data_IF_317013855570
#
_entry.id   IF_317013855570
#
_cell.length_a   1.000
_cell.length_b   1.000
_cell.length_c   1.000
_cell.angle_alpha   90.00
_cell.angle_beta   90.00
_cell.angle_gamma   90.00
#
_symmetry.space_group_name_H-M   'P 1'
#
loop_
_entity.id
_entity.type
_entity.pdbx_description
1 polymer ?
#
# COMPACT_ATOMS: atom_id res chain seq x y z
N UNK A 1 12.95 44.39 -2.30
CA UNK A 1 11.43 43.59 -3.28
C UNK A 1 12.39 42.48 -3.13
N UNK A 2 11.32 41.60 -2.70
CA UNK A 2 11.38 40.56 -3.45
C UNK A 2 11.94 39.83 -4.66
N UNK A 3 12.89 39.29 -5.05
CA UNK A 3 13.13 39.07 -6.60
C UNK A 3 12.59 37.70 -7.07
N UNK A 4 12.31 37.28 -8.23
CA UNK A 4 12.07 35.86 -8.50
C UNK A 4 13.01 35.18 -7.92
N UNK A 5 14.25 35.28 -7.42
CA UNK A 5 15.15 34.28 -6.86
C UNK A 5 14.98 33.73 -5.65
N UNK A 6 14.06 34.56 -4.79
CA UNK A 6 13.61 34.67 -3.69
C UNK A 6 12.67 33.77 -3.54
N UNK A 7 11.81 32.78 -4.24
CA UNK A 7 10.43 32.63 -4.55
C UNK A 7 11.39 30.48 -4.39
N UNK A 8 10.93 30.36 -3.10
CA UNK A 8 11.37 28.75 -3.04
C UNK A 8 10.86 27.54 -4.33
N UNK A 9 10.51 27.92 -5.74
CA UNK A 9 10.15 26.75 -6.14
C UNK A 9 11.40 26.17 -7.33
N UNK A 10 11.53 24.70 -7.20
CA UNK A 10 12.40 23.85 -7.12
C UNK A 10 12.48 24.06 -9.30
N UNK A 11 13.99 24.24 -9.41
CA UNK A 11 14.42 24.59 -10.52
C UNK A 11 13.99 26.14 -10.82
N UNK A 12 14.20 27.47 -10.47
CA UNK A 12 13.62 28.60 -10.96
C UNK A 12 14.56 29.50 -9.88
N UNK A 13 15.45 28.79 -9.40
CA UNK A 13 16.35 29.87 -8.13
C UNK A 13 17.39 29.58 -6.95
N UNK A 14 18.20 29.69 -6.55
CA UNK A 14 18.95 29.36 -5.41
C UNK A 14 18.12 29.90 -3.99
N UNK A 15 17.19 30.25 -3.89
CA UNK A 15 16.40 31.04 -3.18
C UNK A 15 15.84 29.94 -1.64
N UNK A 16 15.49 30.16 -0.51
CA UNK A 16 14.78 29.39 0.23
C UNK A 16 13.63 28.18 0.01
N UNK A 17 14.56 27.28 -0.23
CA UNK A 17 13.14 25.97 -0.50
C UNK A 17 12.74 25.92 1.10
N UNK A 18 11.09 25.35 0.47
CA UNK A 18 10.40 25.04 1.72
C UNK A 18 10.40 23.82 1.30
N UNK A 19 10.10 23.44 3.35
CA UNK A 19 9.93 21.99 3.19
C UNK A 19 8.73 21.49 2.74
N UNK A 20 8.74 20.23 2.45
CA UNK A 20 7.31 19.53 1.67
C UNK A 20 6.31 19.78 3.20
N UNK A 21 5.05 19.60 2.80
CA UNK A 21 4.27 20.00 4.09
C UNK A 21 3.50 18.80 4.18
N UNK A 22 3.19 18.31 5.20
CA UNK A 22 2.55 16.72 6.09
C UNK A 22 1.30 16.55 5.13
N UNK A 23 0.89 18.07 5.03
CA UNK A 23 -0.63 18.13 4.01
C UNK A 23 -1.63 17.40 2.95
N UNK A 24 0.13 17.84 2.03
CA UNK A 24 -0.17 17.86 0.75
C UNK A 24 0.41 16.51 -0.07
N UNK A 25 -0.92 16.03 -0.07
CA UNK A 25 -0.13 14.83 -0.76
C UNK A 25 -1.81 14.14 -1.11
N UNK A 26 -2.13 13.12 -2.42
CA UNK A 26 -3.09 12.50 -2.80
C UNK A 26 -2.78 10.78 -3.10
N UNK A 27 -3.60 10.25 -2.41
CA UNK A 27 -3.04 8.56 -2.43
C UNK A 27 -4.09 8.38 -3.63
N UNK A 28 -3.29 7.24 -4.86
CA UNK A 28 -4.47 6.65 -5.72
C UNK A 28 -4.48 5.36 -5.81
N UNK A 29 -5.48 4.30 -6.00
CA UNK A 29 -5.47 3.23 -5.78
C UNK A 29 -5.78 2.48 -7.37
N UNK A 30 -4.70 1.80 -7.80
CA UNK A 30 -4.85 1.22 -8.81
C UNK A 30 -5.72 -0.49 -9.14
N UNK A 31 -6.40 0.01 -9.56
CA UNK A 31 -7.63 -1.36 -10.14
C UNK A 31 -8.36 -2.24 -8.91
N UNK A 32 -8.38 -1.15 -8.02
CA UNK A 32 -8.96 -1.68 -6.29
C UNK A 32 -10.88 -1.96 -6.90
N UNK A 33 -11.26 -3.06 -6.28
CA UNK A 33 -12.42 -3.31 -6.76
C UNK A 33 -12.88 -4.08 -7.96
N UNK A 34 -11.70 -4.24 -8.99
CA UNK A 34 -12.14 -4.89 -10.01
C UNK A 34 -12.33 -3.54 -11.27
N UNK A 35 -11.99 -2.12 -10.69
CA UNK A 35 -11.13 -1.62 -11.78
C UNK A 35 -12.16 -0.91 -13.00
N UNK A 36 -12.81 0.47 -12.07
CA UNK A 36 -13.19 1.50 -12.92
C UNK A 36 -12.77 3.40 -12.71
N UNK A 37 -12.97 3.32 -10.95
CA UNK A 37 -12.86 4.53 -10.38
C UNK A 37 -11.98 4.45 -9.10
N UNK A 38 -10.65 5.37 -8.69
CA UNK A 38 -10.31 5.47 -7.61
C UNK A 38 -10.38 6.64 -6.92
N UNK A 39 -11.05 7.81 -7.97
CA UNK A 39 -11.29 8.88 -7.41
C UNK A 39 -12.45 9.08 -5.73
N UNK A 40 -13.49 8.19 -5.21
CA UNK A 40 -13.82 8.20 -4.30
C UNK A 40 -13.18 8.09 -3.21
N UNK A 41 -11.97 6.78 -3.18
CA UNK A 41 -11.41 6.69 -2.02
C UNK A 41 -10.57 7.91 -1.97
N UNK A 42 -9.94 8.23 -3.12
CA UNK A 42 -8.44 9.42 -2.90
C UNK A 42 -8.85 10.70 -2.54
N UNK A 43 -10.27 10.65 -2.49
CA UNK A 43 -10.74 12.27 -1.95
C UNK A 43 -10.98 12.15 -0.75
N UNK A 44 -11.41 10.79 0.08
CA UNK A 44 -11.93 10.64 1.10
C UNK A 44 -11.09 10.06 2.31
N UNK A 45 -9.87 9.95 1.36
CA UNK A 45 -8.45 9.96 2.29
C UNK A 45 -8.04 10.73 3.70
N UNK A 46 -7.77 10.54 4.21
CA UNK A 46 -7.36 11.64 5.91
C UNK A 46 -5.82 11.36 6.46
N UNK A 47 -5.60 9.80 6.21
CA UNK A 47 -3.94 9.85 7.04
C UNK A 47 -3.90 8.87 6.31
N UNK A 48 -2.58 8.64 5.91
CA UNK A 48 -1.52 7.21 4.77
C UNK A 48 -0.24 7.26 5.61
N UNK A 49 0.07 6.09 5.93
CA UNK A 49 1.41 6.10 6.28
C UNK A 49 2.00 5.24 5.27
N UNK A 50 3.33 6.05 5.08
CA UNK A 50 4.08 5.32 4.21
C UNK A 50 5.01 3.95 4.16
N UNK A 51 5.51 3.59 3.15
CA UNK A 51 5.41 1.97 3.62
C UNK A 51 7.18 2.24 3.78
N UNK A 52 7.17 1.37 5.13
CA UNK A 52 8.80 1.07 5.59
C UNK A 52 9.33 -0.30 5.25
N UNK A 53 10.49 0.22 5.14
CA UNK A 53 11.00 -1.55 4.79
C UNK A 53 12.04 -1.71 6.19
N UNK A 54 12.48 -2.51 6.76
CA UNK A 54 12.79 -2.80 7.56
C UNK A 54 13.87 -4.26 7.20
N UNK A 55 14.99 -4.07 7.89
CA UNK A 55 16.13 -5.60 8.03
C UNK A 55 16.47 -6.02 8.78
N UNK A 56 15.87 -7.26 9.13
CA UNK A 56 16.73 -8.06 10.27
C UNK A 56 17.93 -7.91 10.54
N UNK A 57 18.80 -7.47 11.65
CA UNK A 57 19.87 -7.54 11.96
C UNK A 57 20.21 -9.17 11.89
N UNK A 58 21.30 -9.42 11.23
CA UNK A 58 22.09 -10.97 11.82
C UNK A 58 23.42 -10.24 11.91
N UNK A 59 24.14 -11.09 13.59
CA UNK A 59 25.16 -10.70 14.09
C UNK A 59 25.95 -11.65 13.42
N UNK A 60 27.36 -11.33 12.83
CA UNK A 60 28.34 -11.82 12.76
C UNK A 60 29.29 -11.50 13.36
N UNK A 61 29.82 -13.01 14.51
CA UNK A 61 30.91 -12.75 15.65
C UNK A 61 32.15 -13.49 15.10
N UNK A 62 32.94 -12.57 15.12
CA UNK A 62 34.95 -12.88 14.69
C UNK A 62 35.45 -12.88 16.49
N UNK A 63 36.01 -13.23 16.54
CA UNK A 63 36.41 -13.63 18.24
C UNK A 63 35.97 -12.91 19.09
N UNK A 64 36.33 -11.16 19.44
CA UNK A 64 35.82 -10.15 20.05
C UNK A 64 34.51 -9.36 19.86
N UNK A 65 34.88 -9.39 18.13
CA UNK A 65 34.25 -8.59 17.66
C UNK A 65 33.09 -8.96 16.61
N UNK A 66 32.10 -7.56 16.80
CA UNK A 66 30.93 -8.33 16.28
C UNK A 66 30.47 -7.66 15.02
N UNK A 67 30.03 -7.66 14.35
CA UNK A 67 29.70 -7.05 13.04
C UNK A 67 28.23 -7.23 12.65
N UNK A 68 27.70 -6.36 12.07
CA UNK A 68 25.74 -6.45 11.79
C UNK A 68 25.93 -6.45 9.95
N UNK A 69 25.11 -7.56 10.37
CA UNK A 69 24.81 -7.27 8.24
C UNK A 69 23.41 -7.08 7.89
N UNK A 70 22.62 -6.30 7.22
CA UNK A 70 21.60 -6.50 6.67
C UNK A 70 20.76 -7.89 6.46
N UNK A 71 20.13 -8.74 7.10
CA UNK A 71 19.58 -9.76 6.73
C UNK A 71 18.18 -9.38 5.81
N UNK A 72 17.25 -10.39 6.11
CA UNK A 72 16.18 -10.29 4.95
C UNK A 72 15.30 -8.98 5.42
N UNK A 73 15.00 -8.33 4.33
CA UNK A 73 13.63 -7.41 3.94
C UNK A 73 12.22 -7.88 4.22
N UNK A 74 11.96 -7.00 5.26
CA UNK A 74 10.15 -7.08 5.40
C UNK A 74 9.44 -5.57 4.90
N UNK A 75 8.84 -5.36 4.55
CA UNK A 75 7.78 -4.53 4.30
C UNK A 75 6.76 -4.63 5.58
N UNK A 76 6.51 -3.23 6.33
CA UNK A 76 5.77 -2.93 7.46
C UNK A 76 4.27 -2.61 6.82
N UNK A 77 3.45 -2.46 7.35
CA UNK A 77 1.89 -3.00 7.22
C UNK A 77 1.54 -1.39 7.18
N UNK A 78 1.42 -0.83 5.97
CA UNK A 78 0.41 0.52 5.35
C UNK A 78 -0.32 0.20 5.92
N UNK A 79 -0.94 1.91 6.61
CA UNK A 79 -2.16 1.83 7.03
C UNK A 79 -2.58 3.05 6.84
N UNK A 80 -3.78 3.59 6.34
CA UNK A 80 -4.73 4.04 5.25
C UNK A 80 -6.26 4.55 6.02
N UNK A 81 -6.73 5.74 6.79
CA UNK A 81 -8.22 5.81 7.38
C UNK A 81 -8.85 6.75 6.27
N UNK A 82 -10.05 6.78 6.32
CA UNK A 82 -10.99 6.99 4.83
C UNK A 82 -12.05 7.55 6.04
N UNK A 83 -12.39 8.51 5.92
CA UNK A 83 -13.97 8.68 5.98
C UNK A 83 -15.00 9.00 5.04
N UNK A 84 -15.93 7.42 4.71
CA UNK A 84 -16.96 7.76 4.19
C UNK A 84 -17.63 8.57 3.93
N UNK A 85 -18.24 9.08 2.95
CA UNK A 85 -19.48 10.13 2.40
C UNK A 85 -20.98 10.02 3.00
N UNK A 86 -21.48 10.35 2.54
CA UNK A 86 -23.35 9.71 2.75
C UNK A 86 -23.77 9.05 1.48
N UNK A 87 -22.89 9.18 0.77
CA UNK A 87 -23.53 8.23 -0.31
C UNK A 87 -22.78 6.77 -0.56
N UNK A 88 -21.78 6.77 0.44
CA UNK A 88 -21.36 5.32 0.68
C UNK A 88 -20.37 4.68 -0.17
N UNK A 89 -19.76 5.72 -1.05
CA UNK A 89 -18.77 5.06 -2.24
C UNK A 89 -17.33 4.56 -1.87
N UNK A 90 -16.89 4.70 -0.38
CA UNK A 90 -15.69 4.28 -0.73
C UNK A 90 -15.58 3.25 0.01
N UNK A 91 -16.89 2.75 1.19
CA UNK A 91 -17.14 1.41 1.61
C UNK A 91 -17.62 0.49 0.75
N UNK A 92 -18.55 0.72 -0.40
CA UNK A 92 -18.62 0.02 -1.63
C UNK A 92 -17.13 -0.51 -1.98
N UNK A 93 -16.84 0.34 -2.62
CA UNK A 93 -15.59 -0.46 -3.20
C UNK A 93 -14.65 -0.83 -2.55
N UNK A 94 -14.47 -0.67 -1.07
CA UNK A 94 -13.01 -1.71 -0.39
C UNK A 94 -14.60 -2.83 -0.24
N UNK A 95 -15.88 -3.19 -0.14
CA UNK A 95 -16.33 -4.51 0.27
C UNK A 95 -16.17 -5.27 -1.19
N UNK A 96 -16.44 -4.75 -2.39
CA UNK A 96 -16.14 -5.25 -3.69
C UNK A 96 -14.63 -5.61 -4.07
N UNK A 97 -13.48 -4.94 -3.03
CA UNK A 97 -12.13 -5.49 -2.88
C UNK A 97 -12.12 -6.64 -2.24
N UNK A 98 -12.82 -6.55 -0.86
CA UNK A 98 -12.51 -8.15 -0.05
C UNK A 98 -13.26 -9.00 -0.46
N UNK A 99 -14.30 -8.51 -1.18
CA UNK A 99 -15.09 -10.10 -1.83
C UNK A 99 -14.39 -10.59 -2.82
N UNK A 100 -13.71 -10.02 -3.61
CA UNK A 100 -12.87 -10.75 -4.97
C UNK A 100 -11.59 -10.94 -3.94
N UNK A 101 -11.03 -10.68 -3.21
CA UNK A 101 -9.81 -11.28 -2.82
C UNK A 101 -10.40 -13.20 -1.47
N UNK A 102 -11.49 -12.64 -1.37
CA UNK A 102 -12.14 -13.95 -0.85
C UNK A 102 -13.04 -14.78 -1.51
N UNK A 103 -12.95 -14.11 -2.65
CA UNK A 103 -13.48 -15.20 -3.74
C UNK A 103 -12.35 -16.05 -4.42
N UNK A 104 -11.11 -15.75 -4.63
CA UNK A 104 -10.12 -16.32 -4.57
C UNK A 104 -9.96 -17.24 -3.81
N UNK A 105 -9.57 -17.59 -3.12
CA UNK A 105 -9.77 -18.61 -1.58
C UNK A 105 -11.50 -19.67 -1.61
N UNK A 106 -12.53 -18.73 -1.78
CA UNK A 106 -13.49 -19.91 -1.59
C UNK A 106 -14.29 -20.77 -2.59
N UNK A 107 -15.34 -21.55 -2.26
CA UNK A 107 -15.91 -23.09 -2.88
C UNK A 107 -16.40 -22.56 -4.55
N UNK A 108 -16.16 -21.46 -5.01
CA UNK A 108 -15.79 -21.14 -6.32
C UNK A 108 -14.63 -20.41 -6.85
N UNK A 109 -13.43 -20.20 -6.25
CA UNK A 109 -12.30 -19.42 -6.67
C UNK A 109 -11.25 -20.16 -7.62
N UNK A 110 -10.82 -19.61 -7.89
CA UNK A 110 -9.31 -20.21 -8.82
C UNK A 110 -8.80 -21.20 -8.13
N UNK A 111 -8.49 -20.91 -6.82
CA UNK A 111 -7.66 -21.64 -6.17
C UNK A 111 -7.87 -21.97 -5.14
N UNK A 112 -7.56 -23.27 -4.27
CA UNK A 112 -7.70 -23.63 -3.40
C UNK A 112 -9.89 -24.52 -3.75
N UNK A 113 -10.27 -24.35 -4.40
CA UNK A 113 -11.29 -25.28 -4.77
C UNK A 113 -11.12 -26.60 -4.26
N UNK A 114 -12.39 -26.99 -3.44
CA UNK A 114 -12.47 -28.17 -3.29
C UNK A 114 -12.58 -29.28 -4.55
N UNK A 115 -11.84 -30.00 -4.74
CA UNK A 115 -12.13 -31.09 -6.12
C UNK A 115 -12.94 -31.06 -6.33
N UNK A 116 -13.55 -30.76 -7.39
CA UNK A 116 -15.11 -31.45 -8.13
C UNK A 116 -14.66 -33.11 -8.15
N UNK A 117 -15.55 -33.43 -7.03
CA UNK A 117 -16.13 -34.87 -7.27
C UNK A 117 -14.70 -35.94 -6.63
N UNK A 118 -14.39 -36.45 -5.56
CA UNK A 118 -13.27 -37.12 -5.23
C UNK A 118 -14.10 -38.84 -5.59
N UNK A 119 -14.91 -38.85 -7.03
CA UNK A 119 -15.05 -39.98 -7.26
C UNK A 119 -13.81 -40.11 -8.73
N UNK A 120 -13.65 -38.83 -9.05
CA UNK A 120 -12.51 -39.25 -10.09
C UNK A 120 -11.04 -40.11 -9.44
N UNK A 121 -10.70 -40.24 -8.25
CA UNK A 121 -9.61 -40.79 -7.66
C UNK A 121 -10.45 -42.22 -7.35
N UNK A 122 -11.23 -42.40 -7.55
CA UNK A 122 -11.51 -44.24 -7.32
C UNK A 122 -11.01 -45.19 -8.23
N UNK A 123 -10.09 -45.91 -8.40
CA UNK A 123 -9.58 -46.82 -9.54
C UNK A 123 -10.65 -47.97 -9.44
N UNK A 124 -11.13 -47.68 -11.07
CA UNK A 124 -12.05 -48.56 -11.39
C UNK A 124 -11.69 -50.40 -11.31
#
# INVERSE_FOLDING_TARGET
MATINDIGIPGVGSGILQPKLKNRWRVTFANLGGGVDSQPLSHQAITVTRPVLSFEEVQLDRYNSRAWVAGKHTFEPMTVTIEDDVTGGATQVIQEQLQNQQQLIGAGGQFLQPAGEGSLYKFV
#
